data_IF_440068881600
#
_entry.id   IF_440068881600
#
_cell.length_a   1.000
_cell.length_b   1.000
_cell.length_c   1.000
_cell.angle_alpha   90.00
_cell.angle_beta   90.00
_cell.angle_gamma   90.00
#
_symmetry.space_group_name_H-M   'P 1'
#
loop_
_entity.id
_entity.type
_entity.pdbx_description
1 polymer ?
#
# COMPACT_ATOMS: atom_id res chain seq x y z
N UNK A 1 -1.76 -20.62 7.05
CA UNK A 1 -2.21 -19.24 6.97
C UNK A 1 -1.82 -18.47 6.01
N UNK A 2 -3.05 -17.65 5.65
CA UNK A 2 -2.96 -16.62 4.43
C UNK A 2 -2.49 -15.48 4.94
N UNK A 3 -1.68 -14.90 4.38
CA UNK A 3 -1.13 -13.66 4.31
C UNK A 3 -2.39 -12.99 4.09
N UNK A 4 -3.24 -11.79 4.30
CA UNK A 4 -4.17 -10.76 3.27
C UNK A 4 -3.08 -9.87 2.60
N UNK A 5 -3.91 -9.52 1.86
CA UNK A 5 -3.61 -8.14 0.84
C UNK A 5 -2.72 -7.25 1.70
N UNK A 6 -3.71 -6.34 2.44
CA UNK A 6 -2.81 -5.76 3.16
C UNK A 6 -1.71 -6.00 4.47
N UNK A 7 -1.78 -6.86 4.62
CA UNK A 7 -0.53 -7.26 5.27
C UNK A 7 0.61 -7.27 4.41
N UNK A 8 0.55 -7.35 3.52
CA UNK A 8 1.60 -7.68 2.48
C UNK A 8 1.99 -6.07 2.39
N UNK A 9 1.24 -5.24 2.07
CA UNK A 9 1.50 -3.67 1.57
C UNK A 9 1.54 -3.27 2.88
N UNK A 10 1.32 -3.50 4.29
CA UNK A 10 1.78 -2.79 4.96
C UNK A 10 3.33 -3.08 5.24
N UNK A 11 3.79 -4.37 5.54
CA UNK A 11 4.99 -5.17 5.88
C UNK A 11 6.21 -3.66 5.18
N UNK A 12 5.58 -4.03 3.19
CA UNK A 12 6.16 -2.63 2.74
C UNK A 12 6.25 -1.37 3.49
N UNK A 13 4.71 -0.94 3.56
CA UNK A 13 4.59 0.71 4.06
C UNK A 13 6.04 0.62 5.34
N UNK A 14 5.71 -0.52 6.22
CA UNK A 14 6.72 -0.14 7.64
C UNK A 14 7.71 0.10 7.50
N UNK A 15 8.30 -0.60 6.39
CA UNK A 15 10.20 -0.76 5.95
C UNK A 15 10.30 0.65 5.40
N UNK A 16 9.16 1.30 4.61
CA UNK A 16 9.70 2.79 3.89
C UNK A 16 9.99 4.10 4.92
N UNK A 17 11.28 4.62 4.23
CA UNK A 17 11.16 5.87 5.65
C UNK A 17 9.97 6.90 4.95
N UNK A 18 9.79 6.96 4.42
CA UNK A 18 8.89 7.99 3.56
C UNK A 18 7.74 7.36 3.08
N UNK A 19 6.56 8.43 2.62
CA UNK A 19 5.12 7.58 1.80
C UNK A 19 5.76 7.22 0.63
N UNK A 20 5.02 5.97 -0.08
CA UNK A 20 4.99 5.77 -1.52
C UNK A 20 3.74 5.60 -2.05
N UNK A 21 4.05 5.71 -3.16
CA UNK A 21 3.61 5.68 -4.18
C UNK A 21 2.30 4.10 -4.54
N UNK A 22 1.38 4.07 -4.99
CA UNK A 22 1.33 2.54 -5.16
C UNK A 22 1.84 2.05 -6.43
N UNK A 23 2.46 2.71 -7.15
CA UNK A 23 3.39 2.31 -7.93
C UNK A 23 4.72 2.04 -7.54
N UNK A 24 5.16 2.31 -6.53
CA UNK A 24 6.47 2.46 -5.81
C UNK A 24 6.35 0.49 -4.90
N UNK A 25 4.77 1.21 -4.06
CA UNK A 25 4.59 -0.34 -3.35
C UNK A 25 4.82 -1.69 -3.98
N UNK A 26 3.73 -1.55 -5.55
CA UNK A 26 4.23 -2.96 -6.15
C UNK A 26 4.98 -2.95 -6.62
N UNK A 27 6.12 -1.73 -7.16
CA UNK A 27 7.79 -2.34 -6.83
C UNK A 27 8.01 -3.34 -6.28
N UNK A 28 7.95 -3.17 -4.66
CA UNK A 28 8.48 -3.40 -3.58
C UNK A 28 8.15 -4.92 -3.01
N UNK A 29 7.15 -5.39 -3.75
CA UNK A 29 6.64 -6.76 -3.40
C UNK A 29 7.25 -7.68 -3.98
N UNK A 30 7.26 -8.69 -3.07
CA UNK A 30 8.05 -9.95 -3.55
C UNK A 30 7.42 -10.96 -4.44
N UNK A 31 6.10 -10.90 -4.46
CA UNK A 31 4.99 -11.46 -5.02
C UNK A 31 3.97 -10.76 -5.82
N UNK A 32 4.58 -10.22 -6.92
CA UNK A 32 4.07 -9.33 -7.16
C UNK A 32 2.65 -9.62 -8.23
N UNK A 33 3.04 -11.27 -8.32
CA UNK A 33 1.44 -11.80 -8.91
C UNK A 33 0.18 -11.63 -8.06
N UNK A 34 0.84 -11.46 -6.88
CA UNK A 34 -0.72 -11.30 -5.92
C UNK A 34 -1.31 -9.77 -6.15
N UNK A 35 -0.55 -9.11 -6.89
CA UNK A 35 -1.17 -7.52 -7.32
C UNK A 35 -0.65 -7.40 -8.64
N UNK A 36 -2.27 -7.50 -9.48
CA UNK A 36 -2.02 -7.57 -10.81
C UNK A 36 -1.59 -5.72 -11.57
N UNK A 37 -1.74 -4.90 -10.88
CA UNK A 37 -1.32 -3.68 -11.03
C UNK A 37 -1.22 -2.41 -9.83
N UNK A 38 -0.71 -1.36 -9.86
CA UNK A 38 -0.54 -0.37 -8.72
C UNK A 38 -2.38 0.09 -8.83
N UNK A 39 -3.11 0.09 -9.38
CA UNK A 39 -4.06 -0.21 -9.27
C UNK A 39 -5.25 -0.63 -7.88
N UNK A 40 -4.57 -1.79 -8.20
CA UNK A 40 -5.07 -2.87 -6.98
C UNK A 40 -4.39 -2.75 -5.55
N UNK A 41 -3.53 -2.03 -5.77
CA UNK A 41 -2.65 -1.83 -4.67
C UNK A 41 -3.27 -0.45 -3.71
N UNK A 42 -3.27 0.70 -4.94
CA UNK A 42 -4.46 1.58 -4.49
C UNK A 42 -5.92 1.41 -3.88
N UNK A 43 -6.67 0.23 -4.51
CA UNK A 43 -7.65 0.12 -4.31
C UNK A 43 -7.83 -0.82 -2.28
N UNK A 44 -6.73 -1.51 -2.31
CA UNK A 44 -6.93 -1.94 -1.03
C UNK A 44 -6.34 -0.98 0.01
N UNK A 45 -5.39 -0.25 -0.16
CA UNK A 45 -5.08 0.73 0.59
C UNK A 45 -5.85 2.12 0.76
N UNK A 46 -6.67 2.62 -0.48
CA UNK A 46 -7.90 3.36 -0.36
C UNK A 46 -9.18 3.17 0.89
N UNK A 47 -9.31 1.81 0.73
CA UNK A 47 -9.86 1.32 2.05
C UNK A 47 -9.61 0.76 3.78
N UNK A 48 -8.34 0.95 2.80
CA UNK A 48 -7.82 0.98 4.93
C UNK A 48 -7.48 2.53 4.87
N UNK A 49 -7.53 2.87 4.45
CA UNK A 49 -7.78 4.84 4.44
C UNK A 49 -8.87 5.25 5.39
N UNK A 50 -9.81 4.49 4.81
CA UNK A 50 -11.19 4.50 5.05
C UNK A 50 -11.40 4.42 6.67
N UNK A 51 -10.55 2.95 7.00
CA UNK A 51 -10.72 2.79 8.49
C UNK A 51 -9.58 3.86 9.32
N UNK A 52 -9.00 4.25 8.67
CA UNK A 52 -7.90 5.23 9.73
C UNK A 52 -6.57 4.03 9.92
N UNK A 53 -6.36 3.21 9.38
CA UNK A 53 -5.10 2.12 9.12
C UNK A 53 -4.31 3.00 8.08
N UNK A 54 -4.38 3.72 7.64
CA UNK A 54 -3.15 4.35 6.92
C UNK A 54 -3.62 5.81 6.11
N UNK A 55 -2.77 6.71 6.01
CA UNK A 55 -2.71 8.11 5.58
C UNK A 55 -2.73 8.14 4.06
N UNK A 56 -3.44 8.76 3.18
CA UNK A 56 -2.86 8.97 2.17
C UNK A 56 -2.77 10.45 1.74
N UNK A 57 -1.85 10.74 1.06
CA UNK A 57 -1.08 12.08 1.39
C UNK A 57 -1.12 12.71 -0.08
N UNK A 58 -1.12 13.57 -0.61
CA UNK A 58 -1.17 14.10 -2.18
C UNK A 58 -2.00 14.25 -2.98
N UNK A 59 -1.54 14.07 -4.05
CA UNK A 59 -2.49 13.94 -5.46
C UNK A 59 -1.91 13.87 -6.57
N UNK A 60 -2.07 12.90 -7.18
CA UNK A 60 -1.18 12.87 -8.29
C UNK A 60 0.33 12.72 -8.71
N UNK A 61 0.45 11.93 -7.93
CA UNK A 61 0.02 10.38 -7.09
C UNK A 61 -0.68 10.75 -6.07
N UNK A 62 -1.18 9.68 -5.33
CA UNK A 62 -1.40 9.64 -3.87
C UNK A 62 -0.30 8.64 -3.69
N UNK A 63 0.40 9.47 -2.43
CA UNK A 63 1.39 8.39 -1.31
C UNK A 63 0.69 8.36 -0.27
N UNK A 64 1.36 6.75 -0.16
CA UNK A 64 0.43 6.12 1.26
C UNK A 64 1.83 5.56 2.60
N UNK A 65 1.14 5.81 4.03
CA UNK A 65 1.62 5.52 4.92
C UNK A 65 1.04 5.04 5.84
N UNK A 66 1.42 4.17 6.76
CA UNK A 66 0.73 3.99 7.97
C UNK A 66 0.25 4.61 8.72
N UNK A 67 -1.04 4.49 9.28
CA UNK A 67 -1.23 5.91 10.23
C UNK A 67 -1.41 5.06 11.51
N UNK A 68 0.10 5.10 12.30
CA UNK A 68 0.59 5.12 13.66
C UNK A 68 0.32 5.49 14.69
#
# INVERSE_FOLDING_TARGET
>A
MHTSEFDQLRGVLADAEEPLTAREIAAHLEEPDAFDSPHRVATVLGRRADRGDVEVLGESPYRYRLST
#
